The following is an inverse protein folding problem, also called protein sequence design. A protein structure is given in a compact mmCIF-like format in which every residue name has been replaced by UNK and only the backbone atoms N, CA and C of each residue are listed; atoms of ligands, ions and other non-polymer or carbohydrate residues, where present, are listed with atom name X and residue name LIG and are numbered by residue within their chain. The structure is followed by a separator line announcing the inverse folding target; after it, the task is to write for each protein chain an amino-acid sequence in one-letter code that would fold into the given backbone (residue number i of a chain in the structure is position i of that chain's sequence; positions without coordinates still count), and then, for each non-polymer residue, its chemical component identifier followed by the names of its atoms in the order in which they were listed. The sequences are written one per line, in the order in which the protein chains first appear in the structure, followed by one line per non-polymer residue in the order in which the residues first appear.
data_IF_201524722443
#
_entry.id   IF_201524722443
#
_cell.length_a   1.000
_cell.length_b   1.000
_cell.length_c   1.000
_cell.angle_alpha   90.00
_cell.angle_beta   90.00
_cell.angle_gamma   90.00
#
_symmetry.space_group_name_H-M   'P 1'
#
loop_
_entity.id
_entity.type
_entity.pdbx_description
1 polymer ?
#
# COMPACT_ATOMS: atom_id res chain seq x y z
N UNK A 1 0.20 9.84 11.62
CA UNK A 1 0.77 10.17 10.42
C UNK A 1 0.93 8.70 9.09
N UNK A 2 1.07 9.13 7.74
CA UNK A 2 1.08 8.66 6.51
C UNK A 2 2.86 8.58 5.95
N UNK A 3 3.21 7.28 6.01
CA UNK A 3 4.87 7.61 5.56
C UNK A 3 4.78 7.00 3.93
N UNK A 4 5.17 7.77 3.14
CA UNK A 4 5.76 7.04 1.31
C UNK A 4 6.88 6.63 1.25
N UNK A 5 6.57 5.61 0.78
CA UNK A 5 8.21 4.66 -0.32
C UNK A 5 7.89 5.01 -1.68
N UNK A 6 8.95 5.58 -2.48
CA UNK A 6 8.72 5.17 -4.13
C UNK A 6 10.24 4.32 -4.32
N UNK A 7 9.54 3.46 -5.42
CA UNK A 7 10.66 2.50 -6.08
C UNK A 7 10.49 3.05 -7.65
N UNK A 8 11.67 3.49 -8.46
CA UNK A 8 11.79 4.48 -9.69
C UNK A 8 12.70 2.95 -10.61
N UNK A 9 11.98 3.39 -11.22
CA UNK A 9 12.77 3.06 -13.17
C UNK A 9 13.08 1.22 -12.62
N UNK A 10 11.64 0.75 -12.27
CA UNK A 10 12.03 -0.84 -12.00
C UNK A 10 11.51 -1.51 -13.59
N UNK A 11 12.57 -2.31 -14.08
CA UNK A 11 12.52 -2.92 -15.04
C UNK A 11 11.68 -4.12 -15.46
N UNK A 12 9.90 -3.40 -15.52
CA UNK A 12 8.69 -4.76 -15.66
C UNK A 12 7.53 -4.24 -15.92
N UNK A 13 6.80 -4.64 -16.85
CA UNK A 13 5.77 -4.49 -17.36
C UNK A 13 4.37 -3.17 -15.89
N UNK A 14 4.44 -2.05 -16.68
CA UNK A 14 3.16 -1.86 -15.14
C UNK A 14 2.00 -2.93 -15.26
N UNK A 15 2.05 -3.15 -16.43
CA UNK A 15 0.46 -4.29 -16.31
C UNK A 15 0.64 -5.50 -15.40
N UNK A 16 2.22 -6.09 -15.40
CA UNK A 16 1.84 -7.38 -14.43
C UNK A 16 2.22 -6.66 -12.90
N UNK A 17 2.78 -5.58 -12.78
CA UNK A 17 3.18 -5.21 -11.61
C UNK A 17 2.10 -4.55 -10.67
N UNK A 18 0.70 -4.16 -11.85
CA UNK A 18 -0.62 -3.85 -11.20
C UNK A 18 -1.34 -5.03 -10.25
N UNK A 19 -1.17 -5.89 -10.53
CA UNK A 19 -1.61 -7.53 -10.49
C UNK A 19 -1.16 -7.62 -9.03
N UNK A 20 0.22 -7.59 -8.82
CA UNK A 20 1.00 -7.35 -7.44
C UNK A 20 0.06 -6.63 -6.07
N UNK A 21 0.33 -5.43 -7.16
CA UNK A 21 -0.24 -4.38 -6.09
C UNK A 21 -1.86 -4.13 -5.81
N UNK A 22 -2.52 -4.54 -6.73
CA UNK A 22 -4.01 -4.99 -6.37
C UNK A 22 -4.45 -6.07 -5.32
N UNK A 23 -2.87 -7.26 -5.34
CA UNK A 23 -3.34 -8.00 -3.86
C UNK A 23 -3.36 -7.11 -2.28
N UNK A 24 -2.44 -6.05 -2.34
CA UNK A 24 -2.23 -5.55 -0.97
C UNK A 24 -2.77 -4.30 -1.01
N UNK A 25 -3.18 -4.01 -1.80
CA UNK A 25 -4.07 -2.92 -1.31
C UNK A 25 -5.20 -2.73 -0.62
N UNK A 26 -5.20 -1.82 0.38
CA UNK A 26 -6.01 -1.86 1.38
C UNK A 26 -5.85 -3.16 2.43
N UNK A 27 -4.82 -3.85 2.62
CA UNK A 27 -4.73 -4.51 3.31
C UNK A 27 -3.30 -4.52 4.64
N UNK A 28 -3.95 -4.71 6.09
CA UNK A 28 -2.99 -4.73 6.96
C UNK A 28 -0.98 -4.93 6.59
N UNK A 29 -0.82 -4.61 6.90
CA UNK A 29 0.84 -4.38 6.41
C UNK A 29 1.46 -6.09 6.68
N UNK A 30 1.06 -6.25 8.20
CA UNK A 30 1.41 -7.94 8.47
C UNK A 30 0.78 -8.69 7.45
N UNK A 31 -0.95 -8.72 7.02
CA UNK A 31 -0.94 -9.49 5.89
C UNK A 31 -0.47 -8.90 4.53
N UNK A 32 0.10 -8.08 4.11
CA UNK A 32 0.13 -7.73 2.90
C UNK A 32 2.00 -8.21 3.10
N UNK A 33 2.57 -8.23 3.79
CA UNK A 33 4.19 -9.21 3.60
C UNK A 33 3.75 -10.48 3.50
N UNK A 34 2.79 -11.34 4.38
CA UNK A 34 3.06 -12.84 4.21
C UNK A 34 2.47 -12.80 2.54
N UNK A 35 1.33 -12.25 2.36
CA UNK A 35 0.78 -12.62 0.98
C UNK A 35 1.96 -12.46 -0.16
N UNK A 36 2.84 -11.50 0.35
CA UNK A 36 3.69 -11.41 -0.90
C UNK A 36 5.21 -12.01 -0.83
N UNK A 37 5.58 -12.92 0.01
CA UNK A 37 6.15 -14.43 0.24
C UNK A 37 6.01 -14.97 -0.32
N UNK A 38 4.57 -15.66 -0.06
CA UNK A 38 3.93 -16.49 -0.76
C UNK A 38 3.81 -16.53 -2.37
N UNK A 39 3.73 -15.01 -2.86
CA UNK A 39 3.41 -14.83 -4.27
C UNK A 39 4.36 -14.91 -5.48
N UNK A 40 4.14 -16.06 -6.29
CA UNK A 40 5.14 -16.39 -7.48
C UNK A 40 5.52 -15.69 -8.53
N UNK A 41 4.48 -14.36 -8.49
CA UNK A 41 5.30 -13.35 -9.11
C UNK A 41 6.55 -12.58 -9.04
N UNK A 42 7.26 -12.48 -10.26
CA UNK A 42 8.26 -11.95 -9.48
C UNK A 42 8.60 -10.52 -9.24
N UNK A 43 7.32 -9.54 -9.66
CA UNK A 43 7.14 -8.21 -8.78
C UNK A 43 6.67 -7.93 -7.12
N UNK A 44 6.83 -9.13 -6.59
CA UNK A 44 6.23 -9.17 -5.44
C UNK A 44 7.70 -9.43 -4.38
N UNK A 45 8.92 -9.73 -4.76
CA UNK A 45 10.16 -9.00 -3.71
C UNK A 45 10.20 -7.70 -3.73
N UNK A 46 9.62 -6.92 -5.13
CA UNK A 46 10.14 -5.99 -4.96
C UNK A 46 9.28 -4.86 -4.17
N UNK A 47 7.83 -5.41 -4.06
CA UNK A 47 6.99 -4.66 -3.66
C UNK A 47 7.40 -5.12 -2.18
N UNK A 48 7.54 -6.35 -1.37
CA UNK A 48 7.94 -6.64 -0.49
C UNK A 48 9.26 -5.05 0.14
N UNK A 49 10.21 -5.57 -0.78
CA UNK A 49 11.59 -4.11 -0.59
C UNK A 49 10.91 -3.24 -0.08
N UNK A 50 9.77 -2.69 -1.05
CA UNK A 50 9.31 -1.58 -1.20
C UNK A 50 8.54 -0.84 0.48
N UNK A 51 7.88 -2.04 0.53
CA UNK A 51 6.58 -1.97 1.83
C UNK A 51 7.48 -1.64 2.87
N UNK A 52 9.06 -2.05 3.27
CA UNK A 52 9.99 -2.20 4.45
C UNK A 52 10.96 -1.43 4.47
N UNK A 53 10.70 -0.66 3.66
CA UNK A 53 11.23 0.74 3.20
C UNK A 53 10.23 1.79 3.58
N UNK A 54 8.87 1.42 3.03
CA UNK A 54 7.71 2.32 3.58
C UNK A 54 7.60 2.17 5.45
N UNK A 55 7.63 0.98 5.46
CA UNK A 55 7.75 0.96 7.50
C UNK A 55 8.64 1.36 7.98
N UNK A 56 9.95 1.71 7.65
CA UNK A 56 10.92 1.98 8.14
C UNK A 56 11.21 3.61 7.89
N UNK A 57 10.43 4.69 7.06
CA UNK A 57 10.09 5.66 7.18
C UNK A 57 9.07 6.01 7.90
N UNK A 58 7.77 5.11 8.31
CA UNK A 58 6.75 5.56 9.05
C UNK A 58 7.84 5.68 10.42
N UNK A 59 8.58 4.70 11.09
CA UNK A 59 9.00 4.40 12.25
C UNK A 59 10.27 5.43 12.52
N UNK A 60 10.80 6.32 11.50
CA UNK A 60 11.72 7.14 11.75
C UNK A 60 10.79 8.88 11.83
N UNK A 61 9.31 8.57 11.71
CA UNK A 61 8.75 9.91 11.55
C UNK A 61 7.98 9.58 13.09
N UNK A 62 7.39 8.64 13.64
CA UNK A 62 6.71 8.28 15.01
C UNK A 62 7.74 7.31 15.66
N UNK A 63 8.94 7.71 16.23
CA UNK A 63 9.73 7.39 17.14
C UNK A 63 9.22 6.61 18.52
N UNK A 64 7.93 7.20 18.99
CA UNK A 64 7.44 6.83 19.62
C UNK A 64 6.34 5.80 19.98
N UNK A 65 6.12 5.37 18.53
CA UNK A 65 5.30 4.51 18.59
C UNK A 65 5.70 3.05 17.41
N UNK A 66 5.53 1.92 18.70
CA UNK A 66 5.89 0.68 17.90
C UNK A 66 5.35 0.26 16.43
N UNK A 67 5.75 -0.10 15.30
CA UNK A 67 4.70 -0.90 14.26
C UNK A 67 3.84 -1.75 14.51
N UNK A 68 4.12 -2.69 15.18
CA UNK A 68 2.99 -3.68 16.37
C UNK A 68 1.83 -3.03 16.40
N UNK A 69 1.86 -2.27 17.57
CA UNK A 69 1.06 -1.51 17.82
C UNK A 69 -0.30 -0.39 17.37
N UNK A 70 0.68 -0.09 16.00
CA UNK A 70 -0.12 0.97 15.30
C UNK A 70 -1.03 0.46 14.23
N UNK A 71 -1.23 -0.79 13.95
CA UNK A 71 -2.43 -1.34 12.87
C UNK A 71 -2.41 -0.91 11.98
N UNK A 72 -1.30 -0.52 10.99
CA UNK A 72 -0.53 0.12 9.60
C UNK A 72 -1.50 -0.54 8.21
N UNK A 73 -1.51 0.05 7.87
CA UNK A 73 -2.38 -0.63 6.11
C UNK A 73 -1.74 -0.07 4.91
N UNK A 74 -1.68 -0.31 4.21
CA UNK A 74 -1.23 0.00 2.58
C UNK A 74 -2.73 0.71 2.23
N UNK A 75 -2.51 2.01 2.72
CA UNK A 75 -3.50 3.04 2.47
C UNK A 75 -3.37 2.95 0.48
N UNK A 76 -2.69 3.76 0.03
CA UNK A 76 -2.36 3.48 -1.24
C UNK A 76 -1.02 3.18 -1.89
N UNK A 77 -1.14 2.55 -3.24
CA UNK A 77 -0.43 1.82 -3.91
C UNK A 77 -0.66 2.46 -5.51
N UNK A 78 0.62 2.95 -6.22
CA UNK A 78 -0.04 3.13 -7.37
C UNK A 78 1.28 2.67 -8.42
N UNK A 79 1.07 2.24 -9.83
CA UNK A 79 2.13 1.68 -10.82
C UNK A 79 1.68 2.42 -11.66
N UNK A 80 3.01 3.69 -11.91
CA UNK A 80 3.02 4.44 -12.98
C UNK A 80 3.97 4.27 -13.93
N UNK A 81 3.21 4.26 -15.68
CA UNK A 81 4.17 3.57 -16.29
C UNK A 81 5.69 5.01 -16.84
N UNK A 82 6.70 3.80 -16.79
CA UNK A 82 8.10 4.54 -17.00
C UNK A 82 8.88 4.49 -18.70
N UNK A 83 9.56 4.69 -18.58
CA UNK A 83 10.57 5.07 -20.07
C UNK A 83 10.66 3.58 -20.76
N UNK A 84 10.19 3.41 -21.76
CA UNK A 84 10.28 2.67 -22.55
C UNK A 84 11.59 2.40 -23.82
N UNK A 85 12.26 1.28 -23.57
CA UNK A 85 13.14 1.10 -24.55
C UNK A 85 12.56 0.40 -25.93
N UNK A 86 12.84 1.27 -27.05
CA UNK A 86 12.30 0.54 -28.45
C UNK A 86 13.48 -0.79 -28.48
N UNK A 87 13.14 -1.79 -28.77
CA UNK A 87 14.31 -2.61 -29.80
C UNK A 87 13.67 -3.05 -31.23
N UNK A 88 14.47 -3.90 -32.24
CA UNK A 88 14.18 -4.52 -33.09
C UNK A 88 14.54 -6.12 -32.74
N UNK A 89 13.90 -7.02 -33.38
CA UNK A 89 13.93 -8.27 -33.79
C UNK A 89 13.80 -8.85 -34.66
N UNK A 90 14.81 -8.76 -35.60
CA UNK A 90 14.42 -10.11 -36.91
C UNK A 90 13.40 -11.03 -36.87
N UNK A 91 12.87 -11.00 -37.94
CA UNK A 91 11.66 -12.11 -38.33
C UNK A 91 12.10 -12.66 -39.62
N UNK A 92 11.18 -13.81 -40.10
CA UNK A 92 11.84 -14.46 -41.19
C UNK A 92 11.12 -13.24 -41.91
N UNK A 93 11.51 -13.73 -43.79
CA UNK A 93 11.39 -12.60 -44.68
C UNK A 93 11.96 -11.57 -44.79
N UNK A 94 13.10 -11.29 -43.80
CA UNK A 94 13.94 -9.97 -43.54
C UNK A 94 12.93 -8.77 -42.96
N UNK A 95 11.80 -9.12 -42.40
CA UNK A 95 11.11 -8.33 -41.47
C UNK A 95 11.75 -7.97 -40.18
N UNK A 96 11.17 -7.03 -39.58
CA UNK A 96 11.57 -6.73 -38.17
C UNK A 96 10.12 -6.64 -36.90
N UNK A 97 10.13 -7.40 -36.01
CA UNK A 97 9.40 -6.94 -34.80
C UNK A 97 9.82 -5.87 -33.88
N UNK A 98 8.95 -5.02 -33.61
CA UNK A 98 9.41 -4.06 -32.22
C UNK A 98 9.12 -4.96 -31.11
N UNK A 99 9.88 -4.58 -30.61
CA UNK A 99 9.59 -4.89 -28.91
C UNK A 99 10.34 -3.51 -28.04
N UNK A 100 9.07 -3.80 -26.92
CA UNK A 100 8.82 -2.43 -26.25
C UNK A 100 9.66 -3.01 -25.04
N UNK A 101 10.62 -2.91 -24.13
CA UNK A 101 10.94 -3.07 -22.92
C UNK A 101 10.19 -1.93 -22.07
N UNK A 102 9.37 -2.35 -21.08
CA UNK A 102 9.06 -1.34 -20.59
C UNK A 102 9.71 -0.94 -19.25
N UNK A 103 9.37 -0.09 -18.31
CA UNK A 103 9.68 0.18 -17.09
C UNK A 103 8.19 0.93 -16.12
N UNK A 104 8.58 0.96 -15.08
CA UNK A 104 7.49 1.28 -14.47
C UNK A 104 7.93 2.07 -13.27
N UNK A 105 7.31 3.01 -12.18
CA UNK A 105 7.42 3.83 -10.89
C UNK A 105 6.16 2.69 -10.16
N UNK A 106 6.71 2.69 -8.91
CA UNK A 106 5.70 2.57 -7.75
C UNK A 106 5.97 3.42 -6.60
N UNK A 107 4.88 3.63 -6.35
CA UNK A 107 4.75 4.73 -4.95
C UNK A 107 3.58 3.73 -4.33
N UNK A 108 4.27 3.78 -2.92
CA UNK A 108 3.26 2.81 -1.73
C UNK A 108 3.17 3.81 -0.62
N UNK A 109 1.56 4.18 0.10
CA UNK A 109 2.01 4.90 0.94
C UNK A 109 1.25 3.90 2.35
N UNK A 110 1.95 4.05 3.40
CA UNK A 110 1.54 2.73 4.63
C UNK A 110 1.12 4.47 6.27
N UNK A 111 -0.05 3.88 6.45
CA UNK A 111 -0.52 4.85 7.43
C UNK A 111 -1.84 3.72 7.96
N UNK A 112 -1.91 4.54 9.16
CA UNK A 112 -3.40 4.08 9.43
C UNK A 112 -4.50 4.13 8.96
N UNK A 113 -5.48 2.97 9.19
CA UNK A 113 -6.68 2.63 8.58
C UNK A 113 -7.54 3.89 8.02
N UNK A 114 -8.44 4.31 7.14
CA UNK A 114 -8.36 5.08 6.34
C UNK A 114 -10.25 4.80 6.18
N UNK A 115 -11.45 5.62 6.69
CA UNK A 115 -12.55 5.27 7.12
C UNK A 115 -13.44 4.58 5.82
N UNK A 116 -12.81 5.02 4.40
CA UNK A 116 -13.29 4.64 3.18
C UNK A 116 -13.14 3.06 3.01
N UNK A 117 -11.87 2.92 3.81
CA UNK A 117 -10.97 1.66 3.78
C UNK A 117 -11.56 0.33 4.58
N UNK A 118 -12.67 0.72 5.43
CA UNK A 118 -13.46 0.24 6.79
C UNK A 118 -14.49 -0.57 6.22
N UNK A 119 -14.93 -1.53 6.52
CA UNK A 119 -16.23 -2.30 6.11
C UNK A 119 -17.40 -1.76 6.91
N UNK A 120 -18.64 -1.90 6.20
CA UNK A 120 -19.81 -0.90 6.60
C UNK A 120 -19.50 -2.21 8.39
N UNK A 121 -19.59 -2.98 8.45
CA UNK A 121 -19.58 -3.69 10.28
C UNK A 121 -18.78 -2.83 11.09
N UNK A 122 -17.39 -2.53 10.53
CA UNK A 122 -16.11 -2.01 11.48
C UNK A 122 -16.60 -1.13 11.22
N UNK A 123 -17.30 -0.06 10.25
CA UNK A 123 -17.66 1.25 10.13
C UNK A 123 -19.10 1.68 11.37
N UNK A 124 -19.90 1.07 11.87
CA UNK A 124 -20.95 0.73 12.52
C UNK A 124 -20.85 0.19 13.86
N UNK A 125 -19.38 -0.38 13.84
CA UNK A 125 -19.05 -0.93 15.05
C UNK A 125 -18.25 0.22 15.82
N UNK A 126 -17.40 1.23 15.31
CA UNK A 126 -17.16 2.31 15.69
C UNK A 126 -17.88 3.53 16.07
N UNK A 127 -19.09 3.80 15.10
CA UNK A 127 -19.84 4.44 15.49
C UNK A 127 -20.33 4.39 16.62
N UNK A 128 -20.88 3.30 17.05
CA UNK A 128 -22.26 2.44 18.36
C UNK A 128 -20.75 2.94 19.60
N UNK A 129 -19.50 2.59 19.09
CA UNK A 129 -18.52 3.15 20.18
C UNK A 129 -18.60 4.50 20.21
N UNK A 130 -18.47 5.54 19.35
CA UNK A 130 -18.47 7.01 19.85
C UNK A 130 -19.54 7.31 20.49
N UNK A 131 -20.88 7.02 20.11
CA UNK A 131 -22.02 7.15 20.59
C UNK A 131 -21.95 6.79 22.28
N UNK A 132 -21.75 5.73 22.63
CA UNK A 132 -21.07 4.90 24.03
C UNK A 132 -20.38 6.55 24.61
N UNK A 133 -19.12 6.73 24.24
CA UNK A 133 -18.44 7.23 25.36
C UNK A 133 -19.31 8.84 24.92
N UNK A 134 -19.37 9.27 24.03
CA UNK A 134 -20.67 11.00 23.98
C UNK A 134 -21.62 11.11 25.43
N UNK A 135 -22.62 9.26 25.14
CA UNK A 135 -23.30 9.22 26.51
C UNK A 135 -22.88 9.39 28.01
N UNK A 136 -21.74 8.68 28.09
CA UNK A 136 -20.33 8.58 29.25
C UNK A 136 -20.39 10.17 29.59
N UNK A 137 -19.99 10.92 28.99
CA UNK A 137 -19.31 12.22 28.92
C UNK A 137 -20.38 12.90 29.53
N UNK A 138 -21.78 13.18 29.08
CA UNK A 138 -22.72 13.92 29.25
C UNK A 138 -23.40 13.44 30.16
N UNK A 139 -22.94 12.74 31.04
CA UNK A 139 -23.82 12.57 32.81
C UNK A 139 -22.71 13.17 34.28
N UNK A 140 -21.62 13.20 33.18
CA UNK A 140 -20.61 13.88 34.10
C UNK A 140 -20.70 15.16 34.45
N UNK A 141 -21.88 16.04 34.52
CA UNK A 141 -22.09 17.64 34.94
C UNK A 141 -22.04 17.48 36.58
N UNK A 142 -20.79 17.77 37.38
CA UNK A 142 -21.00 17.46 38.71
C UNK A 142 -22.20 19.41 39.24
N UNK A 143 -23.35 18.97 39.47
CA UNK A 143 -23.71 20.11 39.44
C UNK A 143 -22.94 20.70 41.26
N UNK A 144 -22.35 21.98 40.84
CA UNK A 144 -21.66 22.38 42.30
C UNK A 144 -22.50 23.62 42.45
N UNK A 145 -23.40 23.53 43.40
CA UNK A 145 -23.95 25.26 43.85
C UNK A 145 -23.07 25.49 45.12
#
# INVERSE_FOLDING_TARGET
MEAIAKLRNVPTSPRKMRLVANLVRGKRVTQALGLLRFEANSGAERVEKLLLSALANWQQQNQEERIEDANLYVTEIFVDEGRQLKRLRPAPQGRGHRIRKRSNHITLTVGPQRESQMSKKELNALNRAISTIDAVTSTETPANA
#
